data_IF_987083538022
#
_entry.id   IF_987083538022
#
_cell.length_a   1.000
_cell.length_b   1.000
_cell.length_c   1.000
_cell.angle_alpha   90.00
_cell.angle_beta   90.00
_cell.angle_gamma   90.00
#
_symmetry.space_group_name_H-M   'P 1'
#
loop_
_entity.id
_entity.type
_entity.pdbx_description
1 polymer ?
#
# COMPACT_ATOMS: atom_id res chain seq x y z
N UNK A 1 23.74 2.52 18.20
CA UNK A 1 22.78 2.68 17.75
C UNK A 1 22.43 2.56 16.63
N UNK A 2 22.77 1.80 15.69
CA UNK A 2 22.30 1.88 14.36
C UNK A 2 21.21 1.94 13.54
N UNK A 3 19.90 1.87 14.32
CA UNK A 3 18.69 2.25 14.08
C UNK A 3 18.00 3.86 13.85
N UNK A 4 19.33 4.53 14.70
CA UNK A 4 18.80 6.16 14.51
C UNK A 4 19.23 6.68 13.40
N UNK A 5 20.23 6.35 12.92
CA UNK A 5 21.47 6.61 11.46
C UNK A 5 20.20 6.35 10.48
N UNK A 6 19.62 4.96 10.34
CA UNK A 6 18.98 4.62 9.47
C UNK A 6 17.94 5.21 9.31
N UNK A 7 17.37 5.66 10.74
CA UNK A 7 15.78 6.75 10.85
C UNK A 7 16.11 7.88 9.95
N UNK A 8 16.98 8.34 10.58
CA UNK A 8 17.65 9.81 10.26
C UNK A 8 17.99 9.73 8.50
N UNK A 9 18.24 8.82 7.88
CA UNK A 9 18.72 8.95 6.47
C UNK A 9 17.25 8.35 5.52
N UNK A 10 16.40 7.87 6.28
CA UNK A 10 14.89 7.52 5.67
C UNK A 10 14.31 8.82 4.65
N UNK A 11 14.21 9.43 5.62
CA UNK A 11 13.61 10.75 5.15
C UNK A 11 13.99 11.46 3.68
N UNK A 12 15.03 12.09 3.90
CA UNK A 12 16.14 12.12 2.39
C UNK A 12 16.09 11.57 1.62
N UNK A 13 16.20 9.97 1.58
CA UNK A 13 16.21 8.93 0.60
C UNK A 13 14.91 8.79 -0.10
N UNK A 14 13.83 9.18 1.03
CA UNK A 14 12.39 8.71 0.27
C UNK A 14 11.99 10.21 0.02
N UNK A 15 12.45 11.39 -0.05
CA UNK A 15 12.18 12.68 -1.01
C UNK A 15 13.44 12.42 -2.00
N UNK A 16 14.26 12.04 -2.32
CA UNK A 16 15.06 11.35 -3.86
C UNK A 16 14.06 10.33 -4.24
N UNK A 17 13.80 9.10 -3.88
CA UNK A 17 12.96 8.97 -4.76
C UNK A 17 11.44 9.00 -5.54
N UNK A 18 10.98 9.89 -4.89
CA UNK A 18 10.07 11.04 -5.27
C UNK A 18 10.10 11.95 -6.20
N UNK A 19 11.23 12.42 -6.07
CA UNK A 19 11.68 12.94 -7.28
C UNK A 19 12.39 12.42 -8.78
N UNK A 20 12.75 11.03 -8.43
CA UNK A 20 13.27 10.34 -9.33
C UNK A 20 11.95 9.74 -9.85
N UNK A 21 10.67 9.41 -9.04
CA UNK A 21 8.93 8.98 -9.71
C UNK A 21 8.63 10.37 -10.82
N UNK A 22 8.98 11.59 -10.24
CA UNK A 22 8.76 12.59 -11.05
C UNK A 22 9.14 12.58 -12.13
N UNK A 23 10.48 12.89 -12.28
CA UNK A 23 11.04 12.49 -13.20
C UNK A 23 10.85 11.49 -14.69
N UNK A 24 11.08 10.33 -14.05
CA UNK A 24 10.59 9.26 -14.73
C UNK A 24 8.81 9.17 -15.35
N UNK A 25 7.72 9.54 -14.93
CA UNK A 25 6.54 10.40 -14.89
C UNK A 25 6.48 11.01 -16.11
N UNK A 26 7.26 12.31 -16.31
CA UNK A 26 7.68 13.40 -17.03
C UNK A 26 8.30 13.16 -18.46
N UNK A 27 9.05 11.87 -18.53
CA UNK A 27 9.70 10.96 -19.51
C UNK A 27 9.04 10.19 -20.95
N UNK A 28 8.97 10.43 -21.99
CA UNK A 28 8.54 9.40 -22.75
C UNK A 28 9.09 8.06 -22.98
N UNK A 29 8.63 7.04 -23.00
CA UNK A 29 9.05 5.73 -22.51
C UNK A 29 10.38 5.29 -23.78
N UNK A 30 10.51 6.61 -25.45
CA UNK A 30 11.35 6.40 -25.78
C UNK A 30 12.67 7.38 -25.87
N UNK A 31 12.34 7.88 -24.47
CA UNK A 31 13.42 8.85 -23.62
C UNK A 31 14.92 8.22 -23.65
N UNK A 32 15.88 8.20 -24.70
CA UNK A 32 17.24 7.74 -24.16
C UNK A 32 17.55 7.36 -22.73
N UNK A 33 17.18 8.96 -21.88
CA UNK A 33 17.47 7.99 -20.58
C UNK A 33 16.70 7.44 -19.76
N UNK A 34 15.56 7.16 -20.28
CA UNK A 34 14.45 6.03 -19.36
C UNK A 34 14.42 5.02 -18.76
N UNK A 35 15.19 4.43 -19.56
CA UNK A 35 15.95 2.87 -18.58
C UNK A 35 17.03 2.96 -17.68
N UNK A 36 17.95 4.12 -18.26
CA UNK A 36 18.68 4.39 -16.60
C UNK A 36 17.77 4.65 -15.51
N UNK A 37 17.03 6.13 -15.68
CA UNK A 37 16.33 6.28 -14.79
C UNK A 37 15.40 5.79 -14.20
N UNK A 38 14.90 4.36 -14.80
CA UNK A 38 13.94 3.40 -14.12
C UNK A 38 14.71 2.30 -13.22
N UNK A 39 16.11 2.13 -13.77
CA UNK A 39 17.11 1.21 -12.75
C UNK A 39 17.46 2.35 -11.94
N UNK A 40 17.81 3.65 -11.88
CA UNK A 40 18.42 4.07 -10.83
C UNK A 40 17.53 3.43 -9.69
N UNK A 41 16.14 4.12 -10.08
CA UNK A 41 14.70 4.41 -9.23
C UNK A 41 15.05 3.08 -8.35
N UNK A 42 15.01 1.79 -9.10
CA UNK A 42 14.73 0.76 -8.55
C UNK A 42 16.10 0.21 -7.84
N UNK A 43 17.53 0.35 -7.57
CA UNK A 43 18.40 0.41 -7.03
C UNK A 43 17.97 1.17 -5.46
N UNK A 44 17.82 2.12 -5.76
CA UNK A 44 17.53 3.11 -4.62
C UNK A 44 16.36 2.32 -3.48
N UNK A 45 15.33 2.27 -4.43
CA UNK A 45 14.01 1.43 -3.49
C UNK A 45 14.58 0.05 -2.54
N UNK A 46 15.40 -1.16 -3.74
CA UNK A 46 15.57 -2.44 -3.35
C UNK A 46 16.58 -1.79 -2.12
N UNK A 47 17.52 -1.06 -1.99
CA UNK A 47 18.88 -0.74 -1.12
C UNK A 47 17.84 -0.32 0.52
N UNK A 48 16.69 0.70 -0.06
CA UNK A 48 16.06 1.28 1.28
C UNK A 48 15.19 0.32 1.82
N UNK A 49 14.75 -0.81 0.92
CA UNK A 49 13.52 -1.63 1.30
C UNK A 49 14.34 -2.71 2.50
N UNK A 50 15.50 -3.10 1.96
CA UNK A 50 16.08 -4.10 2.79
C UNK A 50 16.82 -3.22 4.00
N UNK A 51 16.99 -1.93 4.02
CA UNK A 51 17.27 -1.29 5.34
C UNK A 51 15.97 -1.22 6.38
N UNK A 52 14.64 -1.24 5.86
CA UNK A 52 13.39 -0.89 6.56
C UNK A 52 13.14 -2.43 7.01
N UNK A 53 13.12 -3.30 6.26
CA UNK A 53 12.90 -4.53 6.49
C UNK A 53 13.56 -5.28 7.51
N UNK A 54 15.08 -5.34 7.52
CA UNK A 54 16.04 -6.19 8.50
C UNK A 54 16.09 -5.36 9.32
N UNK A 55 15.88 -3.83 9.38
CA UNK A 55 16.76 -3.13 11.45
C UNK A 55 15.12 -2.34 11.52
N UNK A 56 14.63 -1.36 10.98
CA UNK A 56 14.26 -0.47 10.99
C UNK A 56 12.63 -0.88 11.40
N UNK A 57 12.38 -1.92 10.62
CA UNK A 57 10.56 -2.32 11.15
C UNK A 57 10.63 -2.99 11.94
N UNK A 58 12.23 -4.26 12.24
CA UNK A 58 12.08 -5.12 13.45
C UNK A 58 12.00 -4.06 14.92
N UNK A 59 13.45 -3.28 14.87
CA UNK A 59 13.29 -2.17 16.01
C UNK A 59 12.10 -1.35 16.48
N UNK A 60 10.94 -1.32 15.29
CA UNK A 60 10.01 -0.70 15.46
C UNK A 60 8.98 -1.70 16.37
N UNK A 61 8.81 -2.55 15.57
CA UNK A 61 7.72 -3.50 15.89
C UNK A 61 7.80 -3.93 17.66
N UNK A 62 9.25 -4.07 17.99
CA UNK A 62 9.47 -4.13 19.68
C UNK A 62 9.20 -2.99 20.68
N UNK A 63 9.74 -1.93 20.03
CA UNK A 63 9.50 -0.26 20.31
C UNK A 63 7.75 -0.18 20.49
N UNK A 64 6.79 -0.35 19.58
CA UNK A 64 5.62 0.05 19.81
C UNK A 64 4.71 -1.41 19.77
N UNK A 65 4.63 -2.28 19.78
CA UNK A 65 4.33 -3.57 20.27
C UNK A 65 2.50 -2.82 20.83
N UNK A 66 2.41 -2.63 21.80
CA UNK A 66 1.50 -2.21 21.77
C UNK A 66 0.77 -1.12 22.08
N UNK A 67 1.15 -0.40 21.16
CA UNK A 67 0.41 0.69 19.79
C UNK A 67 0.15 0.31 18.80
N UNK A 68 0.30 -0.98 18.47
CA UNK A 68 0.59 -1.05 16.61
C UNK A 68 -1.20 -1.19 16.45
N UNK A 69 -1.71 -1.54 17.03
CA UNK A 69 -3.46 -1.69 17.04
C UNK A 69 -3.96 -0.35 16.69
N UNK A 70 -3.70 0.63 17.67
CA UNK A 70 -4.24 2.38 17.52
C UNK A 70 -3.32 2.07 16.44
N UNK A 71 -2.45 2.70 16.15
CA UNK A 71 -1.02 2.87 14.67
C UNK A 71 -1.95 2.28 13.64
N UNK A 72 -2.40 1.39 13.72
CA UNK A 72 -3.12 0.36 12.24
C UNK A 72 -4.60 1.04 12.04
N UNK A 73 -5.62 1.43 13.10
CA UNK A 73 -6.44 2.17 12.49
C UNK A 73 -6.11 3.65 12.40
N UNK A 74 -4.95 4.42 12.80
CA UNK A 74 -4.75 6.05 12.39
C UNK A 74 -4.02 5.40 11.03
N UNK A 75 -3.59 4.80 11.04
CA UNK A 75 -2.99 4.82 9.27
C UNK A 75 -3.89 4.30 8.40
N UNK A 76 -4.88 3.40 8.80
CA UNK A 76 -6.00 2.98 7.79
C UNK A 76 -7.05 3.94 7.35
N UNK A 77 -6.92 4.62 8.07
CA UNK A 77 -8.36 5.78 8.07
C UNK A 77 -7.37 6.84 7.46
N UNK A 78 -6.15 7.34 7.36
CA UNK A 78 -5.40 8.33 6.67
C UNK A 78 -5.03 8.15 5.49
N UNK A 79 -5.34 7.06 5.25
CA UNK A 79 -5.04 6.16 3.79
C UNK A 79 -6.55 6.40 3.21
N UNK A 80 -7.40 6.44 3.63
CA UNK A 80 -9.09 6.24 2.97
C UNK A 80 -8.85 7.59 3.04
N UNK A 81 -8.81 8.94 3.54
CA UNK A 81 -8.67 10.36 3.40
C UNK A 81 -7.87 10.89 2.55
N UNK A 82 -6.38 10.45 2.18
CA UNK A 82 -5.68 10.82 1.20
C UNK A 82 -6.22 10.08 -0.04
N UNK A 83 -6.96 8.74 -0.03
CA UNK A 83 -7.62 8.27 -1.73
C UNK A 83 -8.92 8.73 -1.97
N UNK A 84 -9.21 9.22 -0.94
CA UNK A 84 -10.92 10.04 -1.23
C UNK A 84 -10.47 11.26 -1.99
N UNK A 85 -9.63 12.58 -1.35
CA UNK A 85 -8.94 13.12 -1.81
C UNK A 85 -8.35 13.52 -3.33
N UNK A 86 -7.66 12.71 -3.48
CA UNK A 86 -6.56 12.14 -4.17
C UNK A 86 -6.63 11.90 -5.70
N UNK A 87 -7.66 10.74 -5.42
CA UNK A 87 -8.29 10.28 -7.13
C UNK A 87 -9.43 9.17 -7.00
N UNK A 88 -10.80 9.61 -6.68
CA UNK A 88 -12.20 8.85 -6.13
C UNK A 88 -12.45 7.58 -7.55
N UNK A 89 -11.81 7.90 -8.74
CA UNK A 89 -11.66 6.69 -9.47
C UNK A 89 -10.42 5.77 -9.66
N UNK A 90 -9.34 5.93 -9.12
CA UNK A 90 -8.08 5.05 -8.67
C UNK A 90 -8.53 3.97 -7.71
N UNK A 91 -9.55 4.62 -6.87
CA UNK A 91 -10.01 2.97 -5.60
C UNK A 91 -10.59 2.32 -6.50
N UNK A 92 -11.36 2.05 -7.78
CA UNK A 92 -12.12 1.50 -8.06
C UNK A 92 -11.30 0.80 -8.96
N UNK A 93 -9.99 1.30 -10.20
CA UNK A 93 -9.01 0.74 -10.63
C UNK A 93 -7.96 -0.62 -9.72
N UNK A 94 -7.49 -0.16 -8.52
CA UNK A 94 -6.74 -0.38 -7.78
C UNK A 94 -7.66 -1.83 -7.04
N UNK A 95 -8.86 -1.59 -6.46
CA UNK A 95 -9.37 -2.32 -5.97
C UNK A 95 -10.03 -3.74 -6.56
N UNK A 96 -10.17 -3.47 -8.02
CA UNK A 96 -10.84 -4.43 -8.91
C UNK A 96 -9.47 -5.09 -9.25
N UNK A 97 -8.02 -4.61 -9.35
CA UNK A 97 -6.60 -5.46 -8.96
C UNK A 97 -6.64 -6.02 -8.21
N UNK A 98 -6.64 -5.97 -7.03
CA UNK A 98 -6.27 -6.83 -5.68
C UNK A 98 -7.21 -7.54 -5.07
N UNK A 99 -8.67 -7.13 -5.59
CA UNK A 99 -9.68 -8.70 -4.62
C UNK A 99 -9.49 -9.06 -5.82
N UNK A 100 -9.21 -10.49 -5.55
CA UNK A 100 -9.64 -11.97 -6.87
C UNK A 100 -11.28 -11.91 -7.07
N UNK A 101 -11.97 -11.75 -8.05
CA UNK A 101 -13.41 -12.26 -8.44
C UNK A 101 -14.30 -13.55 -7.59
N UNK A 102 -12.97 -14.07 -7.38
CA UNK A 102 -13.78 -15.66 -6.23
C UNK A 102 -14.15 -14.65 -4.97
N UNK A 103 -13.37 -13.74 -4.56
CA UNK A 103 -13.79 -12.85 -3.43
C UNK A 103 -15.12 -12.39 -3.30
N UNK A 104 -15.94 -11.68 -4.49
CA UNK A 104 -17.06 -11.06 -4.29
C UNK A 104 -18.47 -12.33 -5.00
N UNK A 105 -17.42 -13.02 -5.59
CA UNK A 105 -18.78 -14.11 -5.83
C UNK A 105 -19.07 -15.00 -4.14
N UNK A 106 -18.01 -15.44 -3.76
CA UNK A 106 -18.31 -16.12 -2.31
C UNK A 106 -19.71 -15.07 -1.14
N UNK A 107 -19.67 -13.84 -1.63
CA UNK A 107 -20.32 -12.99 -0.74
C UNK A 107 -20.96 -12.99 -1.19
N UNK A 108 -21.25 -12.69 -2.57
CA UNK A 108 -22.55 -13.11 -3.11
C UNK A 108 -23.80 -14.35 -2.84
N UNK A 109 -22.94 -15.35 -3.01
CA UNK A 109 -23.40 -16.12 -3.08
C UNK A 109 -24.03 -16.44 -1.33
N UNK A 110 -23.24 -16.44 -0.93
CA UNK A 110 -23.60 -15.96 1.12
C UNK A 110 -25.18 -15.01 1.17
N UNK A 111 -24.88 -14.33 0.89
CA UNK A 111 -26.04 -13.13 0.59
C UNK A 111 -27.42 -13.80 0.37
N UNK A 112 -27.38 -14.44 -1.00
CA UNK A 112 -28.44 -15.13 -1.59
C UNK A 112 -29.28 -16.46 -0.83
N UNK A 113 -28.29 -17.38 -0.03
CA UNK A 113 -28.09 -18.44 1.05
C UNK A 113 -29.24 -18.03 1.66
N UNK A 114 -28.50 -16.53 2.56
CA UNK A 114 -29.07 -16.28 3.64
C UNK A 114 -30.29 -15.38 3.57
N UNK A 115 -31.01 -15.11 1.95
CA UNK A 115 -31.97 -14.75 2.22
C UNK A 115 -33.41 -15.66 1.69
N UNK A 116 -32.71 -16.69 1.00
CA UNK A 116 -33.08 -17.72 0.81
C UNK A 116 -33.71 -18.40 2.38
N UNK A 117 -33.58 -18.53 3.29
CA UNK A 117 -33.38 -19.42 4.51
C UNK A 117 -34.16 -18.44 4.71
N UNK A 118 -34.56 -16.96 4.93
CA UNK A 118 -35.24 -16.12 5.62
C UNK A 118 -36.32 -16.18 4.77
N UNK A 119 -36.25 -16.06 3.63
CA UNK A 119 -37.73 -16.32 3.21
C UNK A 119 -38.52 -17.85 3.12
N UNK A 120 -37.84 -18.71 3.47
CA UNK A 120 -38.77 -20.41 3.53
C UNK A 120 -38.88 -20.36 5.24
N UNK A 121 -38.08 -19.76 6.05
CA UNK A 121 -38.60 -19.65 7.15
C UNK A 121 -39.97 -18.58 7.64
N UNK A 122 -39.69 -17.25 6.54
CA UNK A 122 -41.52 -16.68 6.90
C UNK A 122 -42.50 -17.29 6.03
N UNK A 123 -42.44 -18.61 5.44
CA UNK A 123 -43.13 -19.07 4.36
C UNK A 123 -43.91 -20.25 5.21
N UNK A 124 -43.27 -20.76 6.57
CA UNK A 124 -43.64 -21.74 7.61
C UNK A 124 -44.60 -21.27 8.41
#
# INVERSE_FOLDING_TARGET
MAGDERLAKSKPEHDTMREDIAKLRSMGPQDAAYDACFMQLMREVMHHIADEETVLLPIAERALASKLPELGMRMTKRRMQLVARSRPSAIVANTVGTFPLASLAVMSLGAMAIAHCLRRAARR
#
